data_IF_381293330931
#
_entry.id   IF_381293330931
#
_cell.length_a   1.000
_cell.length_b   1.000
_cell.length_c   1.000
_cell.angle_alpha   90.00
_cell.angle_beta   90.00
_cell.angle_gamma   90.00
#
_symmetry.space_group_name_H-M   'P 1'
#
loop_
_entity.id
_entity.type
_entity.pdbx_description
1 polymer ?
#
# COMPACT_ATOMS: atom_id res chain seq x y z
N UNK A 1 -22.29 -70.65 3.57
CA UNK A 1 -20.21 -71.53 3.82
C UNK A 1 -19.76 -69.55 3.80
N UNK A 2 -19.40 -69.39 5.27
CA UNK A 2 -18.27 -68.22 4.79
C UNK A 2 -17.02 -68.00 4.99
N UNK A 3 -16.46 -67.90 4.00
CA UNK A 3 -14.83 -67.59 3.67
C UNK A 3 -14.69 -66.81 4.28
N UNK A 4 -14.02 -67.36 5.48
CA UNK A 4 -12.68 -66.32 6.38
C UNK A 4 -11.41 -65.45 5.41
N UNK A 5 -11.44 -64.38 4.54
CA UNK A 5 -10.19 -64.20 4.37
C UNK A 5 -9.40 -63.73 5.11
N UNK A 6 -8.19 -64.62 5.56
CA UNK A 6 -7.24 -64.51 6.83
C UNK A 6 -6.51 -63.46 6.18
N UNK A 7 -6.23 -62.03 6.79
CA UNK A 7 -5.31 -61.07 6.36
C UNK A 7 -3.79 -61.76 6.76
N UNK A 8 -2.73 -62.06 5.89
CA UNK A 8 -1.44 -62.11 6.09
C UNK A 8 -0.59 -60.87 6.54
N UNK A 9 -0.22 -61.13 7.83
CA UNK A 9 0.51 -59.97 7.90
C UNK A 9 1.58 -59.32 7.77
N UNK A 10 1.83 -59.01 6.14
CA UNK A 10 2.85 -58.51 4.98
C UNK A 10 1.69 -57.51 4.84
N UNK A 11 0.27 -57.17 4.32
CA UNK A 11 -0.57 -56.60 4.12
C UNK A 11 -0.35 -55.35 5.03
N UNK A 12 -0.45 -55.43 6.77
CA UNK A 12 0.04 -54.24 7.89
C UNK A 12 0.92 -53.55 7.10
N UNK A 13 2.14 -53.84 7.05
CA UNK A 13 3.21 -53.36 6.81
C UNK A 13 3.10 -52.26 5.50
N UNK A 14 2.81 -52.57 4.68
CA UNK A 14 2.69 -51.70 3.06
C UNK A 14 2.57 -50.45 3.70
N UNK A 15 0.65 -50.28 4.55
CA UNK A 15 0.06 -49.23 4.51
C UNK A 15 1.07 -48.28 5.57
N UNK A 16 1.45 -48.64 6.24
CA UNK A 16 1.93 -47.97 7.36
C UNK A 16 3.58 -46.86 6.89
N UNK A 17 3.99 -47.42 5.86
CA UNK A 17 5.32 -46.44 5.49
C UNK A 17 4.87 -45.35 4.23
N UNK A 18 3.48 -45.62 3.75
CA UNK A 18 2.70 -44.29 2.74
C UNK A 18 2.92 -43.30 3.42
N UNK A 19 2.24 -42.97 4.67
CA UNK A 19 1.78 -41.75 5.49
C UNK A 19 2.97 -41.15 6.18
N UNK A 20 3.94 -41.93 6.57
CA UNK A 20 5.00 -41.12 7.71
C UNK A 20 6.51 -40.66 7.14
N UNK A 21 6.74 -40.72 6.10
CA UNK A 21 7.82 -40.36 4.93
C UNK A 21 9.22 -40.37 5.21
N UNK A 22 9.27 -41.74 5.98
CA UNK A 22 10.63 -42.52 6.31
C UNK A 22 11.43 -42.97 5.53
N UNK A 23 11.92 -42.98 5.03
CA UNK A 23 12.96 -43.58 3.94
C UNK A 23 13.08 -45.20 3.60
N UNK A 24 13.25 -45.41 2.45
CA UNK A 24 13.57 -46.51 2.04
C UNK A 24 13.80 -48.08 2.74
N UNK A 25 12.45 -48.68 3.08
CA UNK A 25 12.58 -49.95 3.78
C UNK A 25 12.84 -50.48 2.16
N UNK A 26 13.98 -51.81 2.01
CA UNK A 26 14.42 -52.48 1.04
C UNK A 26 13.22 -53.90 1.53
N UNK A 27 12.43 -54.06 0.16
CA UNK A 27 11.46 -55.10 0.54
C UNK A 27 12.42 -56.29 0.47
N UNK A 28 11.82 -57.16 1.40
CA UNK A 28 12.22 -58.51 1.41
C UNK A 28 11.56 -59.19 0.45
N UNK A 29 12.00 -59.63 -0.50
CA UNK A 29 11.31 -60.95 -1.47
C UNK A 29 11.08 -62.27 -0.96
N UNK A 30 10.41 -62.68 -0.21
CA UNK A 30 10.49 -63.89 -0.26
C UNK A 30 9.94 -64.70 -0.92
N UNK A 31 11.16 -66.14 -1.49
CA UNK A 31 11.20 -66.84 -2.46
C UNK A 31 10.08 -68.53 -1.26
N UNK A 32 9.50 -68.91 -2.25
CA UNK A 32 8.60 -70.01 -2.18
C UNK A 32 9.48 -71.24 -1.29
N UNK A 33 9.73 -71.01 -0.43
CA UNK A 33 10.36 -72.21 0.58
C UNK A 33 10.16 -71.49 1.68
N UNK A 34 9.33 -72.77 2.15
CA UNK A 34 8.64 -72.53 3.82
C UNK A 34 10.24 -72.51 4.80
N UNK A 35 10.86 -71.64 5.81
CA UNK A 35 10.91 -71.64 6.87
C UNK A 35 10.64 -70.99 7.45
N UNK A 36 10.10 -71.50 8.64
CA UNK A 36 8.97 -70.73 9.52
C UNK A 36 10.30 -69.73 10.07
N UNK A 37 9.84 -68.49 10.12
CA UNK A 37 11.11 -67.56 11.34
C UNK A 37 11.05 -67.89 12.47
N UNK A 38 12.35 -68.07 13.16
CA UNK A 38 12.28 -68.74 14.33
C UNK A 38 11.71 -67.46 15.77
N UNK A 39 11.08 -68.65 16.40
CA UNK A 39 10.18 -68.08 17.17
C UNK A 39 10.82 -66.20 18.06
N UNK A 40 11.89 -66.83 18.02
CA UNK A 40 12.73 -65.52 19.38
C UNK A 40 12.63 -64.27 18.20
N UNK A 41 13.07 -64.29 17.01
CA UNK A 41 12.97 -63.24 15.88
C UNK A 41 11.28 -62.72 15.90
N UNK A 42 10.39 -63.33 15.84
CA UNK A 42 8.94 -62.91 15.97
C UNK A 42 8.57 -62.28 17.43
N UNK A 43 9.37 -62.74 18.37
CA UNK A 43 9.11 -61.96 19.93
C UNK A 43 10.03 -60.59 19.71
N UNK A 44 10.82 -60.85 19.48
CA UNK A 44 11.64 -59.44 19.17
C UNK A 44 11.10 -58.56 18.30
N UNK A 45 10.31 -58.53 16.98
CA UNK A 45 9.50 -58.01 16.18
C UNK A 45 8.05 -57.47 16.88
N UNK A 46 7.65 -58.55 18.07
CA UNK A 46 6.73 -57.61 18.63
C UNK A 46 6.54 -57.16 19.82
N UNK A 47 7.73 -57.28 20.28
CA UNK A 47 8.05 -56.18 21.53
C UNK A 47 8.26 -54.74 20.85
N UNK A 48 9.09 -54.94 20.13
CA UNK A 48 9.67 -53.64 18.82
C UNK A 48 8.42 -52.84 18.61
N UNK A 49 7.42 -53.55 18.16
CA UNK A 49 5.92 -53.08 17.97
C UNK A 49 5.14 -52.45 18.79
N UNK A 50 5.60 -52.89 20.03
CA UNK A 50 4.61 -52.58 21.09
C UNK A 50 5.49 -51.14 21.71
N UNK A 51 6.43 -50.95 21.86
CA UNK A 51 7.69 -50.10 22.02
C UNK A 51 6.71 -48.70 20.71
N UNK A 52 6.42 -48.97 19.77
CA UNK A 52 6.96 -48.31 18.51
C UNK A 52 5.03 -47.46 18.72
N UNK A 53 4.15 -48.05 19.39
CA UNK A 53 2.66 -47.95 19.82
C UNK A 53 2.93 -47.13 21.06
N UNK A 54 3.71 -47.75 22.04
CA UNK A 54 3.60 -46.84 23.25
C UNK A 54 4.48 -45.14 23.12
N UNK A 55 5.26 -45.27 22.05
CA UNK A 55 5.67 -43.77 21.63
C UNK A 55 4.76 -43.10 21.08
N UNK A 56 4.05 -43.77 19.79
CA UNK A 56 2.77 -43.15 19.25
C UNK A 56 1.77 -42.88 20.07
N UNK A 57 1.30 -43.12 21.21
CA UNK A 57 0.17 -42.63 22.05
C UNK A 57 1.02 -41.72 22.84
N UNK A 58 2.53 -41.06 23.46
CA UNK A 58 3.30 -40.64 24.21
C UNK A 58 3.25 -39.20 23.12
N UNK A 59 3.05 -38.88 21.81
CA UNK A 59 2.69 -38.44 20.58
C UNK A 59 1.89 -37.66 20.80
N UNK A 60 0.46 -38.69 20.54
CA UNK A 60 -0.74 -38.15 20.47
C UNK A 60 -1.30 -37.47 21.55
N UNK A 61 -0.94 -37.62 22.90
CA UNK A 61 -1.03 -36.85 23.78
C UNK A 61 -0.43 -35.52 24.35
N UNK A 62 0.96 -35.71 24.21
CA UNK A 62 1.71 -34.32 23.68
C UNK A 62 0.77 -33.52 22.72
N UNK A 63 0.50 -33.87 21.49
CA UNK A 63 -0.08 -33.24 20.55
C UNK A 63 -1.64 -32.40 20.46
N UNK A 64 -2.35 -33.38 21.63
CA UNK A 64 -3.61 -32.76 22.68
C UNK A 64 -3.06 -32.01 23.27
N UNK A 65 -2.13 -31.72 24.25
CA UNK A 65 -1.53 -30.66 24.82
C UNK A 65 -0.86 -29.63 24.50
N UNK A 66 -0.36 -29.95 23.55
CA UNK A 66 0.19 -28.64 22.83
C UNK A 66 -1.19 -27.95 22.22
N UNK A 67 -1.84 -28.54 21.08
CA UNK A 67 -3.35 -27.91 21.10
C UNK A 67 -4.58 -27.12 22.01
N UNK A 68 -4.17 -27.93 23.21
CA UNK A 68 -4.77 -27.17 24.44
C UNK A 68 -4.23 -25.99 24.96
N UNK A 69 -2.74 -25.61 24.66
CA UNK A 69 -1.77 -25.07 24.84
C UNK A 69 -2.29 -23.33 24.31
N UNK A 70 -2.22 -24.45 22.59
CA UNK A 70 -2.14 -23.41 21.57
C UNK A 70 -3.84 -22.39 21.91
N UNK A 71 -4.89 -23.32 22.04
CA UNK A 71 -5.84 -22.54 22.52
C UNK A 71 -6.30 -21.71 23.80
N UNK A 72 -5.65 -22.47 24.79
CA UNK A 72 -5.43 -21.51 26.64
C UNK A 72 -4.34 -19.97 26.40
N UNK A 73 -3.53 -20.50 25.17
CA UNK A 73 -2.14 -19.37 25.22
C UNK A 73 -2.71 -18.48 23.88
N UNK A 74 -3.47 -17.71 24.42
CA UNK A 74 -4.39 -16.90 23.71
C UNK A 74 -3.54 -16.04 22.84
N UNK A 75 -3.63 -16.59 21.24
CA UNK A 75 -2.89 -16.07 20.41
C UNK A 75 -3.65 -15.39 19.58
N UNK A 76 -4.32 -14.41 19.83
CA UNK A 76 -5.57 -13.75 18.90
C UNK A 76 -5.24 -12.07 19.07
N UNK A 77 -4.59 -11.39 19.81
CA UNK A 77 -4.71 -9.99 19.79
C UNK A 77 -3.50 -9.61 18.85
N UNK A 78 -2.36 -10.01 18.33
CA UNK A 78 -1.31 -9.69 17.11
C UNK A 78 -1.59 -10.31 16.46
N UNK A 79 -2.78 -11.58 15.98
CA UNK A 79 -2.45 -11.56 14.64
C UNK A 79 -4.01 -11.07 14.33
N UNK A 80 -4.72 -10.22 15.24
CA UNK A 80 -6.00 -9.46 14.63
C UNK A 80 -5.94 -7.96 14.56
N UNK A 81 -4.72 -7.55 15.15
CA UNK A 81 -3.64 -6.37 14.72
C UNK A 81 -3.26 -6.20 13.58
N UNK A 82 -2.15 -7.35 12.93
CA UNK A 82 -1.72 -7.58 12.00
C UNK A 82 -2.92 -7.12 10.60
N UNK A 83 -4.17 -8.40 10.56
CA UNK A 83 -5.00 -8.27 10.21
C UNK A 83 -5.59 -7.21 9.56
N UNK A 84 -6.13 -6.43 10.68
CA UNK A 84 -6.50 -4.85 10.20
C UNK A 84 -5.71 -3.98 10.05
N UNK A 85 -4.53 -4.47 10.07
CA UNK A 85 -3.46 -2.95 9.69
C UNK A 85 -3.61 -3.72 8.26
N UNK A 86 -3.20 -4.52 7.56
CA UNK A 86 -3.16 -5.06 6.25
C UNK A 86 -4.77 -4.73 5.27
N UNK A 87 -6.02 -4.99 6.58
CA UNK A 87 -7.21 -4.41 5.53
C UNK A 87 -7.28 -2.99 5.34
N UNK A 88 -6.83 -1.99 6.68
CA UNK A 88 -6.51 -0.91 6.59
C UNK A 88 -5.62 -0.39 5.37
N UNK A 89 -4.31 -0.79 4.75
CA UNK A 89 -3.89 -0.64 3.48
C UNK A 89 -4.63 -1.33 2.27
N UNK A 90 -5.34 -2.10 2.08
CA UNK A 90 -5.81 -2.77 0.83
C UNK A 90 -6.78 -1.52 0.30
N UNK A 91 -7.49 -1.49 2.07
CA UNK A 91 -9.07 -0.35 1.33
C UNK A 91 -8.44 0.88 0.82
N UNK A 92 -7.24 1.61 1.82
CA UNK A 92 -6.53 3.02 1.54
C UNK A 92 -5.81 2.71 -0.05
N UNK A 93 -5.71 1.25 -0.34
CA UNK A 93 -4.58 1.18 -1.91
C UNK A 93 -6.14 1.86 -2.83
N UNK A 94 -7.22 1.12 -2.69
CA UNK A 94 -8.55 1.13 -3.38
C UNK A 94 -8.87 2.39 -3.35
N UNK A 95 -8.78 3.07 -2.19
CA UNK A 95 -8.64 4.88 -2.34
C UNK A 95 -8.28 5.42 -2.71
N UNK A 96 -6.74 5.11 -3.04
CA UNK A 96 -5.59 5.75 -3.96
C UNK A 96 -5.94 5.72 -5.49
N UNK A 97 -6.24 4.16 -5.74
CA UNK A 97 -6.72 3.92 -7.25
C UNK A 97 -7.83 4.77 -7.68
N UNK A 98 -9.04 4.92 -6.67
CA UNK A 98 -10.33 5.56 -6.93
C UNK A 98 -10.09 6.80 -7.40
N UNK A 99 -9.32 7.65 -6.37
CA UNK A 99 -8.78 8.94 -6.80
C UNK A 99 -8.14 9.13 -8.53
N UNK A 100 -7.34 8.46 -8.24
CA UNK A 100 -6.50 8.32 -9.77
C UNK A 100 -7.23 7.95 -10.96
N UNK A 101 -8.17 6.65 -10.88
CA UNK A 101 -9.26 6.60 -12.01
C UNK A 101 -9.74 7.30 -12.65
N UNK A 102 -10.73 8.29 -11.23
CA UNK A 102 -11.24 9.64 -11.41
C UNK A 102 -10.56 10.70 -12.39
N UNK A 103 -9.28 11.25 -11.57
CA UNK A 103 -8.42 11.71 -12.61
C UNK A 103 -8.09 11.30 -14.35
N UNK A 104 -8.15 9.94 -14.31
CA UNK A 104 -8.08 9.53 -15.70
C UNK A 104 -9.52 9.72 -16.04
N UNK A 105 -10.93 9.61 -15.72
CA UNK A 105 -11.84 9.55 -16.12
C UNK A 105 -12.33 10.83 -16.68
N UNK A 106 -11.66 11.92 -15.47
CA UNK A 106 -11.28 13.27 -16.34
C UNK A 106 -10.60 13.64 -17.19
N UNK A 107 -9.74 13.46 -17.61
CA UNK A 107 -8.85 13.21 -18.60
C UNK A 107 -9.57 12.83 -20.08
N UNK A 108 -9.87 12.15 -20.16
CA UNK A 108 -10.97 11.14 -21.20
C UNK A 108 -11.60 12.19 -22.11
N UNK A 109 -12.28 12.89 -21.19
CA UNK A 109 -13.24 14.39 -21.16
C UNK A 109 -12.25 15.61 -21.28
N UNK A 110 -11.54 15.44 -21.13
CA UNK A 110 -10.19 16.98 -21.25
C UNK A 110 -9.08 16.61 -21.86
N UNK A 111 -8.63 16.06 -22.97
CA UNK A 111 -7.80 15.58 -23.94
C UNK A 111 -6.07 14.97 -22.90
N UNK A 112 -6.80 14.07 -22.25
CA UNK A 112 -6.02 12.95 -21.36
C UNK A 112 -5.27 14.13 -20.11
N UNK A 113 -5.69 15.30 -20.17
CA UNK A 113 -5.47 16.57 -19.02
C UNK A 113 -5.98 16.18 -17.53
N UNK A 114 -4.97 15.58 -16.45
CA UNK A 114 -5.38 15.63 -15.24
C UNK A 114 -6.65 17.21 -15.00
N UNK A 115 -7.04 17.22 -13.83
CA UNK A 115 -7.94 18.51 -13.53
C UNK A 115 -7.58 19.59 -13.18
N UNK A 116 -7.35 20.56 -13.34
CA UNK A 116 -6.75 21.85 -13.22
C UNK A 116 -8.09 23.13 -13.13
N UNK A 117 -8.01 23.60 -12.06
CA UNK A 117 -9.19 24.97 -11.29
C UNK A 117 -9.22 25.97 -12.62
N UNK A 118 -7.84 26.34 -13.05
CA UNK A 118 -7.26 27.26 -13.89
C UNK A 118 -8.02 27.31 -15.18
N UNK A 119 -7.80 26.03 -15.84
CA UNK A 119 -8.58 25.58 -17.11
C UNK A 119 -10.24 25.54 -16.98
N UNK A 120 -10.66 25.31 -15.90
CA UNK A 120 -11.79 25.12 -16.28
C UNK A 120 -12.98 26.61 -15.37
N UNK A 121 -12.06 27.31 -14.03
CA UNK A 121 -12.60 28.28 -13.92
C UNK A 121 -12.21 29.18 -14.74
N UNK A 122 -12.60 29.42 -15.97
CA UNK A 122 -11.51 30.77 -16.53
C UNK A 122 -12.23 32.58 -16.97
N UNK A 123 -13.16 32.66 -15.92
CA UNK A 123 -13.99 33.47 -15.61
C UNK A 123 -14.07 34.19 -13.95
N UNK A 124 -13.40 33.11 -13.67
CA UNK A 124 -12.88 33.95 -12.07
C UNK A 124 -14.82 33.86 -11.06
N UNK A 125 -15.62 32.94 -11.50
CA UNK A 125 -16.47 33.11 -10.93
C UNK A 125 -16.64 32.22 -9.90
N UNK A 126 -15.85 31.04 -9.59
CA UNK A 126 -15.81 29.91 -8.58
C UNK A 126 -14.43 30.51 -7.46
N UNK A 127 -13.88 31.13 -7.47
CA UNK A 127 -12.80 31.81 -6.48
C UNK A 127 -11.90 33.10 -7.34
N UNK A 128 -11.96 33.32 -6.55
CA UNK A 128 -11.02 35.32 -6.59
C UNK A 128 -9.64 35.13 -7.43
N UNK A 129 -8.96 34.05 -7.06
CA UNK A 129 -7.36 33.74 -7.46
C UNK A 129 -7.81 34.02 -8.95
N UNK A 130 -6.50 34.08 -9.81
CA UNK A 130 -6.74 34.09 -10.97
C UNK A 130 -5.49 32.95 -11.71
N UNK A 131 -5.68 32.14 -12.85
CA UNK A 131 -5.27 31.37 -13.80
C UNK A 131 -4.33 30.21 -12.37
N UNK A 132 -3.32 30.36 -13.19
CA UNK A 132 -2.48 28.74 -11.96
C UNK A 132 -3.03 28.87 -10.38
N UNK A 133 -3.29 30.40 -10.11
CA UNK A 133 -3.12 30.37 -8.60
C UNK A 133 -4.73 29.94 -7.91
N UNK A 134 -5.40 29.15 -9.00
CA UNK A 134 -6.46 28.15 -8.67
C UNK A 134 -6.31 27.05 -8.43
N UNK A 135 -4.82 26.71 -9.17
CA UNK A 135 -4.61 24.94 -8.78
C UNK A 135 -3.73 24.29 -7.52
N UNK A 136 -4.56 25.12 -6.57
CA UNK A 136 -4.33 24.38 -4.88
C UNK A 136 -5.05 23.14 -4.81
N UNK A 137 -4.68 22.21 -3.88
CA UNK A 137 -5.17 20.66 -3.61
C UNK A 137 -6.33 21.02 -2.96
N UNK A 138 -7.07 21.68 -2.41
CA UNK A 138 -7.82 21.86 -2.27
C UNK A 138 -9.46 22.01 -3.13
N UNK A 139 -8.68 22.96 -4.16
CA UNK A 139 -9.48 23.12 -5.43
C UNK A 139 -9.46 21.59 -6.62
N UNK A 140 -8.62 21.31 -6.62
CA UNK A 140 -8.11 20.44 -7.59
C UNK A 140 -9.52 19.11 -7.03
N UNK A 141 -9.56 18.86 -5.39
CA UNK A 141 -10.55 18.07 -5.22
C UNK A 141 -11.50 18.18 -5.19
N UNK A 142 -11.83 19.38 -4.79
CA UNK A 142 -12.88 19.95 -4.78
C UNK A 142 -13.72 20.15 -6.02
N UNK A 143 -13.13 20.20 -7.18
CA UNK A 143 -13.29 20.10 -8.12
C UNK A 143 -14.13 18.21 -9.14
N UNK A 144 -13.10 17.54 -8.30
CA UNK A 144 -13.41 16.05 -8.28
C UNK A 144 -14.87 15.63 -7.65
N UNK A 145 -14.99 16.41 -6.38
CA UNK A 145 -16.39 15.86 -5.56
C UNK A 145 -17.53 16.25 -6.39
N UNK A 146 -17.34 17.45 -6.73
CA UNK A 146 -18.28 18.73 -7.52
C UNK A 146 -18.93 18.06 -8.77
N UNK A 147 -18.26 17.79 -9.21
CA UNK A 147 -18.54 16.57 -10.62
C UNK A 147 -18.66 15.14 -10.42
N UNK A 148 -18.67 14.78 -9.32
CA UNK A 148 -19.48 13.33 -8.85
C UNK A 148 -18.13 12.51 -8.74
N UNK A 149 -17.11 12.75 -9.64
CA UNK A 149 -15.68 11.86 -9.65
C UNK A 149 -15.84 10.95 -8.36
N UNK A 150 -15.73 11.50 -7.14
CA UNK A 150 -15.40 10.92 -5.79
C UNK A 150 -16.16 11.44 -5.09
N UNK A 151 -16.73 10.80 -3.89
CA UNK A 151 -17.44 11.25 -2.52
C UNK A 151 -16.14 11.78 -1.82
N UNK A 152 -16.56 12.56 -0.82
CA UNK A 152 -15.97 13.64 -0.05
C UNK A 152 -15.06 12.59 1.11
N UNK A 153 -15.92 11.65 1.65
CA UNK A 153 -15.13 10.34 2.38
C UNK A 153 -14.09 9.98 1.68
N UNK A 154 -13.68 9.62 0.37
CA UNK A 154 -12.36 8.82 -0.17
C UNK A 154 -11.25 10.01 -0.16
N UNK A 155 -11.69 10.72 0.16
CA UNK A 155 -10.17 12.00 0.54
C UNK A 155 -9.73 11.72 2.08
N UNK A 156 -10.14 10.96 2.97
CA UNK A 156 -9.72 10.55 4.07
C UNK A 156 -9.41 9.12 4.14
N UNK A 157 -8.12 8.74 4.07
CA UNK A 157 -7.08 7.70 4.03
C UNK A 157 -8.01 6.77 5.51
N UNK A 158 -8.02 5.63 5.42
CA UNK A 158 -8.43 4.60 6.39
C UNK A 158 -7.12 4.31 7.76
N UNK A 159 -5.85 4.74 7.15
CA UNK A 159 -4.84 5.03 7.96
C UNK A 159 -4.32 6.23 8.52
N UNK A 160 -5.23 7.12 8.30
CA UNK A 160 -5.03 8.65 8.88
C UNK A 160 -4.61 8.64 10.03
N UNK A 161 -3.64 9.28 10.58
CA UNK A 161 -3.30 9.38 12.04
C UNK A 161 -2.88 10.96 12.36
N UNK A 162 -3.05 11.70 11.60
CA UNK A 162 -3.34 13.02 12.23
C UNK A 162 -4.75 13.40 12.30
N UNK A 163 -5.13 14.09 13.25
CA UNK A 163 -6.08 14.66 13.89
C UNK A 163 -6.53 15.64 13.38
N UNK A 164 -6.16 16.45 12.87
CA UNK A 164 -6.25 17.45 12.21
C UNK A 164 -7.18 17.39 10.77
N UNK A 165 -7.19 15.95 10.12
CA UNK A 165 -7.77 15.94 8.95
C UNK A 165 -9.21 14.85 9.10
N UNK A 166 -9.97 15.65 8.61
CA UNK A 166 -11.27 14.65 9.04
C UNK A 166 -12.14 15.42 7.55
N UNK A 167 -12.85 13.52 7.55
CA UNK A 167 -14.13 14.03 6.20
C UNK A 167 -14.40 15.05 6.31
N UNK A 168 -14.75 16.04 5.39
CA UNK A 168 -15.59 17.05 4.81
C UNK A 168 -17.24 16.89 4.85
N UNK A 169 -18.16 16.90 5.91
CA UNK A 169 -19.66 16.80 6.18
C UNK A 169 -20.34 17.37 5.32
N UNK A 170 -19.80 18.60 5.66
CA UNK A 170 -20.49 20.35 5.21
C UNK A 170 -20.23 20.78 3.80
N UNK A 171 -19.97 19.62 2.81
CA UNK A 171 -19.53 20.12 1.64
C UNK A 171 -20.41 20.46 0.47
N UNK A 172 -20.55 21.54 -0.25
CA UNK A 172 -21.75 21.93 -0.68
C UNK A 172 -21.65 21.44 -2.38
N UNK A 173 -22.62 20.45 -2.95
CA UNK A 173 -23.05 20.49 -4.10
C UNK A 173 -24.05 21.44 -5.07
N UNK A 174 -24.53 22.25 -4.51
CA UNK A 174 -24.77 22.89 -4.87
C UNK A 174 -24.80 24.83 -4.68
N UNK A 175 -24.58 25.63 -5.08
CA UNK A 175 -24.70 27.04 -5.01
C UNK A 175 -24.04 27.12 -3.56
N UNK A 176 -22.79 26.85 -3.61
CA UNK A 176 -21.83 26.84 -2.24
C UNK A 176 -21.30 28.37 -2.01
N UNK A 177 -21.63 28.38 -0.77
CA UNK A 177 -21.77 29.94 -0.16
C UNK A 177 -20.55 30.91 -0.27
N UNK A 178 -19.27 29.87 -0.19
CA UNK A 178 -17.93 30.62 0.00
C UNK A 178 -17.61 31.02 -1.71
N UNK A 179 -18.55 30.16 -2.57
CA UNK A 179 -18.22 30.66 -4.21
C UNK A 179 -18.39 32.45 -4.36
N UNK A 180 -17.40 32.94 -5.47
CA UNK A 180 -17.52 33.88 -6.22
C UNK A 180 -19.02 34.55 -6.55
N UNK A 181 -19.45 33.81 -7.45
CA UNK A 181 -20.96 33.50 -7.95
C UNK A 181 -21.10 32.21 -7.87
N UNK A 182 -22.73 32.17 -6.42
CA UNK A 182 -22.85 30.80 -6.50
C UNK A 182 -23.76 29.72 -7.19
N UNK A 183 -24.01 30.68 -8.31
CA UNK A 183 -25.26 30.05 -9.19
C UNK A 183 -24.28 29.52 -10.00
N UNK A 184 -23.17 30.23 -10.26
CA UNK A 184 -21.85 29.90 -11.79
C UNK A 184 -20.80 29.19 -10.79
N UNK A 185 -20.73 28.49 -9.50
CA UNK A 185 -19.25 27.61 -8.67
C UNK A 185 -19.46 26.31 -9.64
N UNK A 186 -18.40 26.00 -9.60
CA UNK A 186 -17.78 24.86 -10.75
C UNK A 186 -17.35 24.07 -9.82
N UNK A 187 -16.70 24.31 -8.03
CA UNK A 187 -16.71 23.51 -6.99
C UNK A 187 -16.69 24.13 -6.10
N UNK A 188 -17.02 23.54 -5.14
CA UNK A 188 -17.33 24.14 -3.29
C UNK A 188 -15.84 24.63 -2.99
N UNK A 189 -15.44 25.90 -3.04
CA UNK A 189 -14.35 26.59 -2.36
C UNK A 189 -14.35 26.44 -0.82
N UNK A 190 -14.99 26.15 0.07
CA UNK A 190 -15.11 25.70 1.28
C UNK A 190 -14.16 24.24 1.63
N UNK A 191 -14.09 23.25 0.65
CA UNK A 191 -13.47 22.48 1.01
C UNK A 191 -11.79 22.47 1.18
N UNK A 192 -11.04 22.39 2.01
CA UNK A 192 -9.74 22.38 2.66
C UNK A 192 -9.18 21.64 2.78
N UNK A 193 -7.84 21.33 2.11
CA UNK A 193 -6.77 20.64 1.95
C UNK A 193 -5.72 20.97 3.43
N UNK A 194 -5.43 22.33 4.08
CA UNK A 194 -4.77 23.12 4.76
C UNK A 194 -5.33 22.34 5.91
N UNK A 195 -4.00 21.51 6.39
CA UNK A 195 -4.93 20.65 8.30
C UNK A 195 -3.54 21.65 9.32
N UNK A 196 -2.64 22.21 8.32
CA UNK A 196 -1.57 23.15 9.42
C UNK A 196 -2.30 24.35 10.37
N UNK A 197 -3.51 24.95 9.67
CA UNK A 197 -4.59 26.18 10.03
C UNK A 197 -5.60 25.72 10.66
N UNK A 198 -5.65 24.41 10.64
CA UNK A 198 -7.03 24.20 10.93
C UNK A 198 -7.44 22.54 10.65
N UNK A 199 -8.90 22.70 10.28
CA UNK A 199 -8.92 21.06 9.96
C UNK A 199 -9.21 21.60 8.12
N UNK A 200 -8.41 19.97 8.03
CA UNK A 200 -8.31 19.88 6.48
C UNK A 200 -9.19 18.40 5.96
N UNK A 201 -8.94 18.61 5.18
CA UNK A 201 -9.78 17.68 4.45
C UNK A 201 -9.47 16.49 3.20
N UNK A 202 -8.19 16.46 3.72
CA UNK A 202 -7.21 15.13 2.31
C UNK A 202 -6.34 14.90 2.90
N UNK A 203 -5.84 13.12 3.01
CA UNK A 203 -4.98 12.60 3.46
C UNK A 203 -3.92 12.82 2.47
N UNK A 204 -3.90 12.48 0.98
CA UNK A 204 -3.46 12.34 -0.06
C UNK A 204 -2.59 13.83 -0.17
N UNK A 205 -1.37 13.03 -0.76
CA UNK A 205 -0.28 13.60 -1.97
C UNK A 205 -0.90 13.66 -3.12
N UNK A 206 -0.13 14.63 -4.29
CA UNK A 206 -0.10 14.72 -5.23
C UNK A 206 0.70 15.38 -6.23
N UNK A 207 1.13 14.80 -7.55
CA UNK A 207 2.31 15.37 -7.76
C UNK A 207 2.26 17.13 -8.23
N UNK A 208 2.77 17.89 -7.93
CA UNK A 208 2.53 19.33 -8.56
C UNK A 208 2.25 19.42 -9.56
N UNK A 209 1.28 20.01 -10.44
CA UNK A 209 1.22 20.63 -11.57
C UNK A 209 1.58 21.69 -11.91
N UNK A 210 3.60 21.91 -12.18
CA UNK A 210 4.07 23.09 -12.64
C UNK A 210 5.23 22.67 -13.21
N UNK A 211 5.81 23.35 -14.04
CA UNK A 211 6.89 23.28 -15.02
C UNK A 211 6.63 22.43 -15.67
N UNK A 212 7.72 21.21 -15.93
CA UNK A 212 8.10 19.81 -16.15
C UNK A 212 7.13 18.84 -15.89
N UNK A 213 6.77 18.85 -14.28
CA UNK A 213 6.09 18.11 -13.86
C UNK A 213 4.16 18.37 -14.58
N UNK A 214 3.99 19.40 -14.84
CA UNK A 214 2.67 20.37 -15.75
C UNK A 214 2.32 19.07 -17.19
N UNK A 215 3.63 18.92 -17.69
CA UNK A 215 3.61 17.61 -19.06
C UNK A 215 3.17 16.65 -18.12
N UNK A 216 3.20 16.22 -17.55
CA UNK A 216 3.16 14.76 -16.92
C UNK A 216 2.01 14.92 -16.03
N UNK A 217 1.21 15.99 -15.71
CA UNK A 217 -0.32 16.11 -15.28
C UNK A 217 -1.18 15.18 -16.07
N UNK A 218 -1.40 14.46 -16.77
CA UNK A 218 -1.62 13.73 -17.44
C UNK A 218 -2.09 11.99 -17.93
N UNK A 219 -2.85 11.45 -18.02
CA UNK A 219 -2.40 10.02 -18.51
C UNK A 219 -1.51 9.28 -19.30
N UNK A 220 -0.69 9.23 -18.82
CA UNK A 220 0.69 9.02 -19.36
C UNK A 220 1.10 7.63 -20.32
N UNK A 221 0.60 6.72 -19.01
CA UNK A 221 0.67 5.13 -19.46
C UNK A 221 2.48 4.84 -18.64
N UNK A 222 2.90 5.50 -18.30
CA UNK A 222 4.16 5.23 -17.56
C UNK A 222 4.15 5.34 -16.14
N UNK A 223 4.14 3.81 -15.91
CA UNK A 223 4.73 2.66 -14.97
C UNK A 223 5.24 3.46 -13.84
N UNK A 224 5.97 4.59 -14.07
CA UNK A 224 7.28 5.13 -13.18
C UNK A 224 6.91 6.50 -12.24
N UNK A 225 5.65 7.10 -13.34
CA UNK A 225 5.64 8.23 -12.88
C UNK A 225 4.54 8.53 -11.89
N UNK A 226 4.71 8.42 -10.36
CA UNK A 226 3.92 8.82 -9.09
C UNK A 226 3.19 9.95 -9.63
N UNK A 227 1.28 9.89 -9.59
CA UNK A 227 0.69 11.08 -9.89
C UNK A 227 0.20 11.33 -8.10
N UNK A 228 -0.63 10.76 -7.66
CA UNK A 228 -1.42 10.63 -6.31
C UNK A 228 -0.84 9.37 -5.56
N UNK A 229 -0.81 9.96 -3.79
CA UNK A 229 -0.43 8.83 -2.87
C UNK A 229 -0.74 9.32 -1.29
N UNK A 230 -0.46 8.38 -0.34
CA UNK A 230 -0.49 8.74 0.90
C UNK A 230 0.80 9.95 1.14
N UNK A 231 0.45 10.88 1.44
CA UNK A 231 1.26 12.00 1.99
C UNK A 231 2.34 11.41 2.62
N UNK A 232 3.80 11.84 2.50
CA UNK A 232 4.94 11.44 3.50
C UNK A 232 5.30 12.58 4.18
N UNK A 233 6.30 12.53 4.93
CA UNK A 233 7.00 13.89 5.62
C UNK A 233 7.70 14.47 5.12
N UNK A 234 8.13 15.71 5.43
CA UNK A 234 9.17 16.50 4.92
C UNK A 234 10.05 16.38 4.35
N UNK A 235 11.05 15.79 3.68
CA UNK A 235 12.32 16.07 3.29
C UNK A 235 12.95 17.36 3.13
N UNK A 236 14.49 17.22 3.82
CA UNK A 236 14.82 18.14 3.89
C UNK A 236 16.47 18.09 2.87
N UNK A 237 16.55 17.27 2.24
CA UNK A 237 17.56 16.58 1.38
C UNK A 237 17.75 15.38 1.27
N UNK A 238 18.57 14.66 -0.01
CA UNK A 238 18.85 13.37 -0.29
C UNK A 238 20.20 13.42 -0.09
N UNK A 239 20.90 12.16 0.69
CA UNK A 239 22.59 12.39 0.65
C UNK A 239 22.60 10.94 0.39
N UNK A 240 23.81 10.90 -0.76
CA UNK A 240 24.16 9.97 -0.94
C UNK A 240 25.67 9.37 -0.37
N UNK A 241 25.38 8.48 0.35
CA UNK A 241 26.63 7.44 1.57
C UNK A 241 26.58 6.41 0.89
N UNK A 242 27.66 6.19 0.75
CA UNK A 242 28.62 4.69 0.33
C UNK A 242 27.82 4.08 -0.85
N UNK A 243 27.59 4.82 -1.92
CA UNK A 243 26.88 4.20 -3.16
C UNK A 243 25.32 4.06 -3.18
N UNK A 244 24.53 4.57 -1.62
CA UNK A 244 23.08 4.36 -1.62
C UNK A 244 22.62 5.69 -1.66
N UNK A 245 21.76 5.75 -1.97
CA UNK A 245 20.36 7.12 -1.45
C UNK A 245 20.25 7.44 -0.09
N UNK A 246 20.08 8.50 0.88
CA UNK A 246 19.32 8.42 1.85
C UNK A 246 18.66 9.79 1.96
N UNK A 247 17.21 9.44 2.18
CA UNK A 247 16.44 10.84 2.62
C UNK A 247 16.38 11.32 4.10
N UNK A 248 16.87 12.64 4.14
CA UNK A 248 17.04 13.35 5.22
C UNK A 248 15.69 13.71 5.82
N UNK A 249 15.14 13.16 6.61
CA UNK A 249 13.48 13.57 6.99
C UNK A 249 14.10 14.44 7.98
N UNK A 250 12.95 16.11 7.89
CA UNK A 250 13.04 17.10 8.52
C UNK A 250 12.56 16.84 9.85
N UNK A 251 11.25 16.00 10.04
CA UNK A 251 11.09 15.68 11.25
C UNK A 251 10.79 14.66 11.72
N UNK A 252 11.49 14.16 12.70
CA UNK A 252 11.87 12.80 12.81
C UNK A 252 10.22 11.88 13.77
N UNK A 253 9.59 13.14 14.06
CA UNK A 253 8.46 12.83 14.58
C UNK A 253 7.08 12.65 13.46
N UNK A 254 7.65 12.91 12.26
CA UNK A 254 6.50 12.98 11.62
C UNK A 254 4.98 12.05 11.14
N UNK A 255 3.97 12.24 11.52
CA UNK A 255 2.78 11.31 11.96
C UNK A 255 2.58 10.40 10.83
N UNK A 256 3.15 10.70 9.19
CA UNK A 256 3.04 10.07 8.26
C UNK A 256 3.45 8.69 8.68
N UNK A 257 4.66 8.64 9.45
CA UNK A 257 5.32 7.36 9.67
C UNK A 257 4.23 6.35 10.37
N UNK A 258 3.84 6.67 10.86
CA UNK A 258 2.51 5.97 11.59
C UNK A 258 1.16 5.54 10.76
N UNK A 259 0.85 6.15 9.75
CA UNK A 259 -0.23 5.67 8.68
C UNK A 259 0.09 4.15 8.00
N UNK A 260 1.28 3.76 7.55
CA UNK A 260 1.00 2.08 7.58
C UNK A 260 2.49 1.53 8.29
N UNK A 261 3.51 2.42 8.63
CA UNK A 261 4.70 2.32 8.51
C UNK A 261 4.86 2.32 10.38
N UNK A 262 6.52 1.74 10.91
CA UNK A 262 6.49 2.04 11.88
C UNK A 262 6.99 3.65 12.56
N UNK A 263 7.42 3.88 13.67
CA UNK A 263 7.79 5.08 13.75
C UNK A 263 8.48 5.94 13.39
N UNK A 264 9.67 4.92 12.55
CA UNK A 264 10.92 5.62 12.31
C UNK A 264 11.29 5.01 10.15
N UNK A 265 10.05 4.63 9.77
CA UNK A 265 10.31 4.75 8.30
C UNK A 265 8.62 5.20 7.65
N UNK A 266 8.61 5.40 6.49
CA UNK A 266 7.55 6.07 6.08
C UNK A 266 7.22 4.45 4.78
N UNK A 267 5.94 3.99 4.75
CA UNK A 267 5.39 2.90 4.17
C UNK A 267 3.92 3.71 3.64
N UNK A 268 3.58 3.58 2.16
CA UNK A 268 2.26 3.92 1.72
C UNK A 268 1.97 3.77 0.08
N UNK A 269 0.84 3.85 0.16
CA UNK A 269 0.59 3.75 -1.20
C UNK A 269 0.75 4.60 -2.50
N UNK A 270 1.41 4.74 -3.46
CA UNK A 270 1.19 5.55 -5.06
C UNK A 270 1.22 4.84 -5.95
N UNK A 271 -0.22 5.71 -6.33
CA UNK A 271 -0.67 5.47 -7.74
C UNK A 271 0.19 6.15 -8.79
N UNK A 272 0.22 5.54 -10.43
CA UNK A 272 0.94 5.85 -11.59
C UNK A 272 0.31 6.04 -12.61
N UNK A 273 1.21 6.82 -13.43
CA UNK A 273 0.26 7.72 -14.76
C UNK A 273 -0.40 6.07 -15.61
N UNK A 274 -0.31 5.18 -15.37
CA UNK A 274 -0.54 3.76 -15.95
C UNK A 274 -1.67 3.27 -15.33
N UNK A 275 -2.20 4.27 -14.04
CA UNK A 275 -3.30 3.47 -13.24
C UNK A 275 -3.24 2.38 -12.34
N UNK A 276 -1.75 2.16 -12.05
CA UNK A 276 -1.71 1.07 -11.03
C UNK A 276 -1.83 1.68 -9.73
N UNK A 277 -1.85 0.97 -8.47
CA UNK A 277 -1.21 1.39 -7.35
C UNK A 277 -0.03 0.19 -6.24
N UNK A 278 0.97 0.84 -6.30
CA UNK A 278 1.92 -0.27 -5.70
C UNK A 278 1.56 0.29 -3.92
N UNK A 279 1.90 -0.85 -3.09
CA UNK A 279 2.80 -0.16 -1.63
C UNK A 279 3.84 0.01 -1.79
N UNK A 280 4.54 0.82 -1.05
CA UNK A 280 5.84 1.14 -1.22
C UNK A 280 6.60 1.88 0.07
N UNK A 281 7.50 1.13 1.03
CA UNK A 281 8.18 0.91 2.28
C UNK A 281 9.64 1.73 1.85
N UNK A 282 9.21 2.87 0.75
CA UNK A 282 11.24 3.31 0.25
C UNK A 282 10.09 5.06 -0.23
N UNK A 283 11.02 5.66 0.41
CA UNK A 283 10.98 7.50 -0.30
C UNK A 283 11.90 7.82 -1.21
N UNK A 284 12.81 6.98 -1.76
CA UNK A 284 13.27 6.42 -2.27
C UNK A 284 13.81 5.76 -3.38
N UNK A 285 13.89 5.83 -4.77
CA UNK A 285 14.31 4.78 -5.89
C UNK A 285 15.44 4.22 -5.57
N UNK A 286 15.48 2.93 -5.55
CA UNK A 286 16.95 2.59 -6.04
C UNK A 286 17.25 1.46 -7.13
N UNK A 287 15.93 1.33 -8.03
CA UNK A 287 16.06 0.03 -8.99
C UNK A 287 15.67 1.30 -10.18
N UNK A 288 16.50 1.16 -10.94
CA UNK A 288 16.33 2.24 -12.37
C UNK A 288 15.62 2.11 -13.02
N UNK A 289 15.21 0.68 -13.19
CA UNK A 289 14.24 0.04 -14.50
C UNK A 289 12.37 0.45 -13.57
N UNK A 290 12.40 0.35 -12.36
CA UNK A 290 11.05 0.85 -11.76
C UNK A 290 11.36 1.92 -11.47
N UNK A 291 12.00 2.90 -11.39
CA UNK A 291 11.71 3.72 -10.35
C UNK A 291 12.13 5.39 -11.52
N UNK A 292 11.32 6.54 -11.58
CA UNK A 292 11.68 7.60 -12.15
C UNK A 292 13.31 8.05 -11.97
N UNK A 293 13.67 9.13 -12.83
CA UNK A 293 15.08 9.66 -12.52
C UNK A 293 14.76 10.88 -13.67
N UNK A 294 15.51 12.00 -12.56
CA UNK A 294 15.28 13.56 -13.04
C UNK A 294 16.96 14.09 -13.87
N UNK A 295 16.77 14.80 -14.47
CA UNK A 295 18.00 15.61 -14.84
C UNK A 295 18.90 16.34 -13.76
N UNK A 296 19.35 16.01 -13.21
CA UNK A 296 19.92 16.77 -11.75
C UNK A 296 21.20 17.42 -12.50
N UNK A 297 22.16 18.04 -12.03
CA UNK A 297 23.58 18.79 -12.33
C UNK A 297 24.53 17.45 -12.68
N UNK A 298 24.58 16.69 -11.85
CA UNK A 298 25.34 15.42 -12.05
C UNK A 298 24.88 14.27 -12.86
N UNK A 299 23.83 14.74 -13.61
CA UNK A 299 23.44 13.77 -14.97
C UNK A 299 21.87 13.17 -14.29
N UNK A 300 21.20 12.39 -15.23
CA UNK A 300 20.49 11.25 -14.14
C UNK A 300 20.77 10.48 -13.08
N UNK A 301 19.23 11.53 -11.91
CA UNK A 301 19.42 11.03 -10.65
C UNK A 301 17.81 10.48 -10.11
N UNK A 302 17.97 9.25 -9.08
CA UNK A 302 17.25 8.98 -8.67
C UNK A 302 16.39 10.03 -7.62
N UNK A 303 14.94 9.83 -7.85
CA UNK A 303 14.05 10.74 -7.82
C UNK A 303 13.22 10.48 -5.93
N UNK A 304 12.68 11.33 -5.42
CA UNK A 304 12.38 11.30 -3.84
C UNK A 304 10.96 11.85 -4.10
N UNK A 305 10.12 10.86 -3.28
CA UNK A 305 8.28 11.47 -3.96
C UNK A 305 8.25 12.52 -3.25
N UNK A 306 8.69 12.67 -2.04
CA UNK A 306 8.48 14.39 -1.19
C UNK A 306 9.67 15.57 -1.34
N UNK A 307 9.83 15.64 -1.87
CA UNK A 307 11.58 16.09 -2.44
C UNK A 307 11.02 17.05 -3.44
N UNK A 308 11.56 18.62 -3.49
CA UNK A 308 11.83 19.27 -4.62
C UNK A 308 13.06 19.02 -4.84
N UNK A 309 13.93 18.60 -5.29
CA UNK A 309 15.21 18.56 -5.69
C UNK A 309 15.85 20.12 -6.55
N UNK A 310 16.23 20.89 -5.63
CA UNK A 310 17.01 22.09 -6.49
C UNK A 310 18.11 22.15 -7.26
N UNK A 311 18.07 20.62 -7.79
CA UNK A 311 19.40 20.77 -9.24
C UNK A 311 18.66 20.43 -10.24
N UNK A 312 16.99 19.93 -10.41
CA UNK A 312 16.24 19.69 -11.36
C UNK A 312 15.76 21.28 -11.67
N UNK A 313 16.62 21.35 -13.10
CA UNK A 313 16.13 22.98 -13.73
C UNK A 313 15.13 22.93 -14.54
N UNK A 314 14.55 21.56 -14.19
CA UNK A 314 12.91 21.64 -15.65
C UNK A 314 11.93 21.13 -14.29
N UNK A 315 12.09 21.01 -13.26
CA UNK A 315 11.19 20.77 -12.63
C UNK A 315 10.48 19.28 -13.09
N UNK A 316 10.92 18.76 -12.96
CA UNK A 316 10.58 16.87 -13.92
C UNK A 316 10.23 16.04 -12.97
N UNK A 317 10.84 16.62 -11.75
CA UNK A 317 10.97 15.39 -10.50
C UNK A 317 10.39 14.97 -9.99
N UNK A 318 9.70 13.99 -8.92
CA UNK A 318 8.32 13.68 -8.62
C UNK A 318 8.11 14.55 -7.17
N UNK A 319 7.64 15.70 -7.69
CA UNK A 319 7.33 16.42 -5.95
C UNK A 319 5.97 16.10 -5.57
N UNK A 320 5.77 15.36 -4.92
CA UNK A 320 4.26 15.42 -4.63
C UNK A 320 3.82 16.08 -2.81
N UNK A 321 2.87 16.87 -2.33
CA UNK A 321 2.64 17.44 -1.58
C UNK A 321 1.12 17.45 -1.14
N UNK A 322 0.60 18.38 -0.35
CA UNK A 322 -0.41 18.71 -0.57
C UNK A 322 0.07 20.37 -0.47
N UNK A 323 -0.49 21.12 -1.79
CA UNK A 323 -0.11 21.95 -2.12
C UNK A 323 -1.19 23.97 -1.50
N UNK A 324 -0.90 24.27 -0.76
CA UNK A 324 -1.91 25.69 -0.14
C UNK A 324 -2.18 26.72 -0.84
N UNK A 325 -0.96 26.67 -1.82
CA UNK A 325 -0.96 27.92 -2.44
C UNK A 325 -0.03 27.39 -3.84
N UNK A 326 -0.54 27.99 -5.17
CA UNK A 326 0.02 27.64 -6.61
C UNK A 326 0.25 29.10 -7.33
N UNK A 327 0.80 29.07 -8.22
CA UNK A 327 0.99 29.61 -8.96
C UNK A 327 1.54 29.50 -10.19
N UNK A 328 1.96 30.97 -11.46
CA UNK A 328 3.19 30.62 -12.69
C UNK A 328 4.41 29.49 -12.43
N UNK A 329 5.22 30.34 -11.31
CA UNK A 329 6.08 30.27 -11.16
C UNK A 329 6.60 28.97 -9.62
N UNK A 330 7.46 28.23 -10.11
CA UNK A 330 7.84 27.82 -8.25
C UNK A 330 7.81 28.53 -7.16
N UNK A 331 8.37 29.53 -6.87
CA UNK A 331 7.97 29.91 -5.80
C UNK A 331 6.91 30.87 -5.13
N UNK A 332 5.44 30.12 -6.28
CA UNK A 332 4.15 30.66 -5.87
C UNK A 332 3.82 29.32 -5.17
N UNK A 333 4.33 28.35 -5.70
CA UNK A 333 4.01 26.83 -4.61
C UNK A 333 4.10 26.65 -3.27
N UNK A 334 3.47 26.63 -2.50
CA UNK A 334 3.37 26.26 -1.23
C UNK A 334 3.07 24.99 -0.56
N UNK A 335 4.38 23.94 -0.80
CA UNK A 335 3.84 22.61 -0.06
C UNK A 335 3.74 23.10 1.53
N UNK A 336 2.68 21.71 1.85
CA UNK A 336 2.60 21.40 3.67
C UNK A 336 3.47 20.17 4.03
N UNK A 337 3.18 20.19 5.50
CA UNK A 337 3.99 18.83 5.92
C UNK A 337 3.22 18.60 7.64
N UNK A 338 3.26 17.74 8.22
CA UNK A 338 3.25 17.97 9.50
C UNK A 338 4.32 18.07 10.40
#
# INVERSE_FOLDING_TARGET
MKTRRGFTVVELLVCVGATAGIGSISAVSFSKGTVEPPRDEIREIRDEVRDLKQRLDRLDEKLEKLSQEEQAGGQKPVAQGAAAAAQRQLKDATQVRGILQSMVIWGQNNRDEYPLPSRVDQDDLTVREKGAAKDTTSNIFSLLIFNGFIPSEICLSPAECNANIEVDKDYEFAQPKTAVNREKALWDPSFNADFTKGKGNLSYAHMQPHGGRLARWSSTYQATEAQVGNRGPEIAGVDAAGGKLAAKVKDPNSVTFLNHGPRESWEGNIGYADAHVDYVTTLLGDDPKVWDRYEGRAGLTFDCYFYDEPDDVNKRNIFMSIFTKAGPESKDWTAIWD
#
